data_IF_984732318276
#
_entry.id   IF_984732318276
#
_cell.length_a   1.000
_cell.length_b   1.000
_cell.length_c   1.000
_cell.angle_alpha   90.00
_cell.angle_beta   90.00
_cell.angle_gamma   90.00
#
_symmetry.space_group_name_H-M   'P 1'
#
loop_
_entity.id
_entity.type
_entity.pdbx_description
1 polymer ?
#
# COMPACT_ATOMS: atom_id res chain seq x y z
N UNK A 1 -22.15 11.38 -23.06
CA UNK A 1 -21.58 9.96 -23.61
C UNK A 1 -20.40 9.60 -22.35
N UNK A 2 -21.46 8.47 -21.90
CA UNK A 2 -20.04 7.72 -20.45
C UNK A 2 -20.44 6.84 -21.33
N UNK A 3 -19.39 6.12 -20.91
CA UNK A 3 -18.87 4.66 -21.38
C UNK A 3 -17.97 4.35 -20.08
N UNK A 4 -19.10 3.38 -19.69
CA UNK A 4 -18.47 2.46 -18.62
C UNK A 4 -18.03 0.87 -19.24
N UNK A 5 -16.38 0.91 -18.92
CA UNK A 5 -16.26 -0.91 -19.11
C UNK A 5 -15.13 -1.15 -18.03
N UNK A 6 -16.15 -2.23 -17.36
CA UNK A 6 -15.43 -3.04 -16.94
C UNK A 6 -14.12 -3.84 -17.17
N UNK A 7 -13.55 -3.86 -15.31
CA UNK A 7 -12.20 -4.73 -15.24
C UNK A 7 -11.95 -4.60 -14.10
N UNK A 8 -11.59 -5.80 -13.38
CA UNK A 8 -10.86 -6.01 -11.94
C UNK A 8 -11.70 -6.20 -10.66
N UNK A 9 -12.99 -6.76 -10.69
CA UNK A 9 -13.44 -6.88 -8.91
C UNK A 9 -12.87 -7.41 -8.06
N UNK A 10 -11.39 -6.89 -7.73
CA UNK A 10 -11.30 -7.47 -6.48
C UNK A 10 -11.92 -7.01 -5.42
N UNK A 11 -13.39 -7.80 -5.07
CA UNK A 11 -13.56 -7.53 -4.30
C UNK A 11 -14.15 -7.11 -2.43
N UNK A 12 -13.68 -5.86 -2.07
CA UNK A 12 -13.57 -5.39 -0.73
C UNK A 12 -14.94 -5.37 -0.03
N UNK A 13 -15.95 -6.30 -0.72
CA UNK A 13 -17.05 -6.18 0.07
C UNK A 13 -17.35 -7.75 0.71
N UNK A 14 -16.31 -8.07 1.20
CA UNK A 14 -16.28 -9.35 2.18
C UNK A 14 -15.01 -9.21 2.75
N UNK A 15 -14.76 -8.03 4.10
CA UNK A 15 -14.58 -7.71 5.01
C UNK A 15 -14.93 -6.60 6.03
N UNK A 16 -15.73 -6.50 5.22
CA UNK A 16 -16.50 -4.97 6.08
C UNK A 16 -17.29 -5.30 7.07
N UNK A 17 -17.13 -5.75 8.42
CA UNK A 17 -18.12 -6.24 9.43
C UNK A 17 -17.41 -5.36 10.72
N UNK A 18 -17.85 -4.33 10.38
CA UNK A 18 -17.87 -3.64 12.50
C UNK A 18 -16.52 -3.67 13.18
N UNK A 19 -15.56 -3.02 12.93
CA UNK A 19 -14.86 -1.69 13.62
C UNK A 19 -13.35 -1.26 13.47
N UNK A 20 -13.45 -0.11 13.60
CA UNK A 20 -12.42 0.58 13.49
C UNK A 20 -10.84 -0.53 13.67
N UNK A 21 -10.49 -0.38 12.05
CA UNK A 21 -8.89 -0.92 12.56
C UNK A 21 -8.15 0.40 13.39
N UNK A 22 -8.18 0.10 14.44
CA UNK A 22 -7.32 0.95 15.24
C UNK A 22 -5.90 0.63 14.98
N UNK A 23 -4.86 1.16 14.27
CA UNK A 23 -3.65 1.39 14.82
C UNK A 23 -3.03 -0.24 15.46
N UNK A 24 -2.85 -1.16 14.44
CA UNK A 24 -2.10 -2.23 15.05
C UNK A 24 -0.53 -1.64 15.53
N UNK A 25 -0.92 -1.96 17.27
CA UNK A 25 0.51 -1.77 18.15
C UNK A 25 1.33 -2.42 17.14
N UNK A 26 2.71 -2.02 17.46
CA UNK A 26 3.86 -2.86 17.06
C UNK A 26 4.14 -4.38 17.70
N UNK A 27 3.33 -4.66 18.69
CA UNK A 27 3.27 -5.86 19.58
C UNK A 27 2.11 -7.05 19.59
N UNK A 28 1.29 -6.54 18.50
CA UNK A 28 0.53 -7.93 17.80
C UNK A 28 0.23 -8.86 16.80
N UNK A 29 1.76 -8.36 15.61
CA UNK A 29 2.07 -8.92 14.37
C UNK A 29 1.86 -10.37 14.46
N UNK A 30 0.77 -11.31 14.28
CA UNK A 30 0.72 -12.81 13.85
C UNK A 30 1.57 -12.95 12.81
N UNK A 31 2.39 -14.21 13.27
CA UNK A 31 3.83 -14.50 12.41
C UNK A 31 3.07 -15.60 11.53
N UNK A 32 3.36 -15.96 10.09
CA UNK A 32 2.22 -17.08 9.59
C UNK A 32 3.75 -17.87 8.60
N UNK A 33 3.33 -19.26 8.58
CA UNK A 33 4.35 -20.37 8.09
C UNK A 33 4.13 -20.10 6.49
N UNK A 34 5.42 -20.91 6.13
CA UNK A 34 5.71 -20.27 3.99
C UNK A 34 4.37 -21.08 3.43
N UNK A 35 3.27 -21.36 3.93
CA UNK A 35 1.77 -21.70 3.44
C UNK A 35 0.84 -20.55 3.02
N UNK A 36 1.51 -19.32 3.92
CA UNK A 36 1.07 -17.95 3.32
C UNK A 36 1.69 -17.01 2.51
N UNK A 37 3.14 -17.41 2.21
CA UNK A 37 4.26 -16.59 1.06
C UNK A 37 3.39 -15.99 -0.07
N UNK A 38 2.66 -17.18 -1.19
CA UNK A 38 2.03 -16.71 -1.82
C UNK A 38 0.65 -15.25 -1.88
N UNK A 39 0.24 -15.23 -0.70
CA UNK A 39 -0.84 -14.20 -0.41
C UNK A 39 -0.22 -13.29 -0.33
N UNK A 40 1.22 -13.34 1.04
CA UNK A 40 1.61 -12.05 1.01
C UNK A 40 2.17 -11.18 -0.31
N UNK A 41 2.99 -11.83 -1.13
CA UNK A 41 3.10 -11.73 -2.51
C UNK A 41 2.09 -10.70 -3.19
N UNK A 42 1.12 -11.72 -3.42
CA UNK A 42 -0.07 -10.80 -3.77
C UNK A 42 -0.71 -9.50 -3.16
N UNK A 43 -0.32 -9.37 -2.29
CA UNK A 43 -0.70 -8.61 -0.84
C UNK A 43 0.10 -7.50 -1.56
N UNK A 44 1.09 -7.65 -1.23
CA UNK A 44 2.62 -6.63 -1.63
C UNK A 44 2.49 -6.19 -2.98
N UNK A 45 1.92 -6.64 -3.77
CA UNK A 45 1.76 -6.32 -5.37
C UNK A 45 0.87 -5.44 -5.61
N UNK A 46 -0.76 -5.30 -4.81
CA UNK A 46 -1.46 -5.10 -5.35
C UNK A 46 -1.44 -4.11 -4.33
N UNK A 47 -0.70 -3.78 -3.37
CA UNK A 47 -0.69 -2.18 -2.47
C UNK A 47 0.31 -1.95 -3.04
N UNK A 48 1.47 -2.14 -4.07
CA UNK A 48 2.42 -1.78 -5.10
C UNK A 48 1.29 -0.97 -6.47
N UNK A 49 0.93 -1.82 -6.75
CA UNK A 49 -0.07 -1.46 -7.99
C UNK A 49 -0.65 -0.01 -8.17
N UNK A 50 -1.83 -0.21 -6.47
CA UNK A 50 -2.52 0.89 -5.84
C UNK A 50 -1.49 2.19 -5.71
N UNK A 51 -0.67 1.85 -5.35
CA UNK A 51 0.01 3.27 -4.73
C UNK A 51 0.91 3.81 -6.02
N UNK A 52 1.51 2.83 -7.15
CA UNK A 52 2.03 3.85 -8.39
C UNK A 52 0.28 4.05 -9.38
N UNK A 53 -0.87 3.72 -9.23
CA UNK A 53 -1.71 4.64 -9.46
C UNK A 53 -2.01 5.41 -9.31
N UNK A 54 -2.28 5.96 -7.92
CA UNK A 54 -2.65 6.73 -7.28
C UNK A 54 -1.46 7.86 -6.93
N UNK A 55 -0.19 7.91 -7.52
CA UNK A 55 1.15 8.67 -7.92
C UNK A 55 1.06 9.03 -9.14
N UNK A 56 0.30 8.24 -10.31
CA UNK A 56 0.21 8.53 -11.64
C UNK A 56 -0.93 9.35 -11.97
N UNK A 57 -1.94 9.17 -11.05
CA UNK A 57 -3.30 10.34 -10.96
C UNK A 57 -2.88 11.21 -10.30
N UNK A 58 -2.36 11.70 -9.25
CA UNK A 58 -1.48 12.66 -8.52
C UNK A 58 -0.68 13.57 -9.27
N UNK A 59 0.36 13.22 -10.35
CA UNK A 59 0.69 13.58 -11.34
C UNK A 59 0.25 14.75 -12.27
N UNK A 60 -0.93 13.69 -12.38
CA UNK A 60 -1.83 14.26 -14.11
C UNK A 60 -2.64 15.35 -13.28
N UNK A 61 -3.12 15.44 -12.34
CA UNK A 61 -4.30 16.17 -11.31
C UNK A 61 -2.93 17.36 -11.16
N UNK A 62 -2.12 17.35 -10.71
CA UNK A 62 -1.07 18.13 -10.27
C UNK A 62 -0.46 19.37 -11.65
N UNK A 63 -0.60 18.17 -12.86
CA UNK A 63 -0.38 18.74 -14.07
C UNK A 63 -1.11 19.35 -14.45
N UNK A 64 -2.85 19.56 -14.20
CA UNK A 64 -3.73 20.30 -14.46
C UNK A 64 -4.05 21.30 -14.13
N UNK A 65 -3.44 21.57 -12.53
CA UNK A 65 -4.15 22.64 -11.89
C UNK A 65 -4.72 22.59 -10.94
N UNK A 66 -5.64 21.05 -10.90
CA UNK A 66 -6.71 20.59 -10.15
C UNK A 66 -6.68 20.54 -8.70
N UNK A 67 -6.26 21.33 -8.05
CA UNK A 67 -5.71 20.73 -6.37
C UNK A 67 -7.14 19.78 -6.14
N UNK A 68 -6.64 18.97 -5.14
CA UNK A 68 -7.55 18.18 -4.53
C UNK A 68 -7.87 19.04 -3.72
N UNK A 69 -8.97 18.48 -2.59
CA UNK A 69 -9.51 19.28 -1.46
C UNK A 69 -8.73 19.39 -0.46
N UNK A 70 -9.29 20.15 0.48
CA UNK A 70 -7.39 19.33 2.18
C UNK A 70 -8.18 18.07 2.66
N UNK A 71 -9.22 17.94 2.52
CA UNK A 71 -10.32 16.72 3.28
C UNK A 71 -9.72 15.08 2.28
N UNK A 72 -9.47 15.66 1.46
CA UNK A 72 -9.05 14.68 0.19
C UNK A 72 -7.37 14.69 0.32
N UNK A 73 -6.81 15.63 0.45
CA UNK A 73 -5.45 15.51 0.57
C UNK A 73 -4.81 15.24 1.69
N UNK A 74 -5.41 15.31 3.13
CA UNK A 74 -5.28 14.52 4.39
C UNK A 74 -5.46 13.06 4.49
N UNK A 75 -6.94 12.70 4.18
CA UNK A 75 -6.91 11.49 3.69
C UNK A 75 -5.98 10.68 3.25
N UNK A 76 -5.04 11.21 2.16
CA UNK A 76 -4.25 10.57 1.15
C UNK A 76 -3.00 10.52 2.04
N UNK A 77 -2.48 11.65 2.94
CA UNK A 77 -1.51 11.53 3.32
C UNK A 77 -1.62 10.50 4.11
N UNK A 78 -2.85 10.61 5.31
CA UNK A 78 -2.67 9.69 6.56
C UNK A 78 -2.53 8.39 6.09
N UNK A 79 -3.12 7.88 4.72
CA UNK A 79 -3.06 6.59 4.44
C UNK A 79 -2.06 6.50 3.75
N UNK A 80 -1.02 6.82 3.23
CA UNK A 80 0.20 6.37 2.63
C UNK A 80 1.38 6.84 4.22
N UNK A 81 1.42 7.32 4.81
CA UNK A 81 1.69 7.32 6.02
C UNK A 81 1.97 5.93 6.71
N UNK A 82 0.68 5.77 7.04
CA UNK A 82 -0.05 4.86 7.55
C UNK A 82 0.45 3.19 6.66
N UNK A 83 0.24 3.48 5.88
CA UNK A 83 1.26 1.94 5.36
C UNK A 83 2.58 2.38 5.19
N UNK A 84 3.55 3.24 4.79
CA UNK A 84 4.77 2.97 5.23
C UNK A 84 4.86 2.74 6.83
N UNK A 85 4.62 2.98 7.64
CA UNK A 85 4.43 2.69 9.31
C UNK A 85 4.22 1.22 9.62
N UNK A 86 3.46 0.41 9.17
CA UNK A 86 2.83 -0.33 8.67
C UNK A 86 3.96 -1.51 7.46
N UNK A 87 4.31 -1.07 6.45
CA UNK A 87 4.86 -1.80 6.01
C UNK A 87 6.64 -2.96 5.97
N UNK A 88 6.97 -2.74 7.36
CA UNK A 88 7.86 -3.10 7.99
C UNK A 88 7.94 -4.67 8.49
N UNK A 89 6.56 -5.03 8.67
CA UNK A 89 5.82 -6.36 8.65
C UNK A 89 6.15 -7.58 7.63
N UNK A 90 5.83 -7.05 6.31
CA UNK A 90 6.52 -7.52 5.09
C UNK A 90 7.71 -7.88 5.81
N UNK A 91 8.79 -7.11 5.52
CA UNK A 91 10.19 -7.62 5.78
C UNK A 91 10.76 -8.40 7.13
N UNK A 92 10.00 -7.92 7.91
CA UNK A 92 10.12 -8.97 9.48
C UNK A 92 9.70 -10.24 9.24
N UNK A 93 8.36 -10.80 8.51
CA UNK A 93 7.82 -11.94 8.47
C UNK A 93 8.95 -12.69 6.91
N UNK A 94 9.58 -11.72 6.30
CA UNK A 94 10.24 -12.42 5.03
C UNK A 94 11.75 -13.00 5.94
N UNK A 95 12.08 -11.70 6.59
CA UNK A 95 13.18 -12.80 7.18
C UNK A 95 13.15 -14.09 8.47
N UNK A 96 11.55 -14.35 9.19
CA UNK A 96 11.39 -15.16 9.24
C UNK A 96 11.64 -16.92 8.36
N UNK A 97 10.93 -15.98 7.39
CA UNK A 97 10.65 -17.08 6.42
C UNK A 97 12.41 -17.62 6.08
N UNK A 98 13.06 -16.78 5.70
CA UNK A 98 14.45 -16.93 5.56
C UNK A 98 15.65 -17.85 6.56
N UNK A 99 14.85 -17.96 7.78
CA UNK A 99 15.32 -18.91 8.75
C UNK A 99 15.28 -20.56 8.85
N UNK A 100 13.90 -20.75 8.01
CA UNK A 100 13.49 -21.65 7.61
C UNK A 100 14.19 -22.50 6.08
N UNK A 101 13.97 -23.65 6.06
CA UNK A 101 14.61 -24.54 4.93
C UNK A 101 13.80 -24.04 3.61
N UNK A 102 14.42 -22.98 3.22
CA UNK A 102 13.06 -22.84 1.89
C UNK A 102 13.81 -23.47 0.48
N UNK A 103 13.10 -23.91 -0.59
CA UNK A 103 13.11 -24.61 -1.56
C UNK A 103 13.79 -22.93 -2.63
N UNK A 104 14.03 -23.30 -4.07
CA UNK A 104 14.33 -22.30 -4.67
C UNK A 104 13.06 -21.33 -5.29
N UNK A 105 11.49 -22.10 -5.09
CA UNK A 105 10.35 -21.21 -5.38
C UNK A 105 9.96 -20.28 -4.35
N UNK A 106 10.61 -20.68 -3.04
CA UNK A 106 9.96 -20.02 -1.77
C UNK A 106 10.84 -19.12 -2.28
N UNK A 107 12.27 -18.61 -2.07
CA UNK A 107 13.43 -18.06 -2.23
C UNK A 107 13.10 -16.90 -3.11
N UNK A 108 12.55 -17.30 -4.08
CA UNK A 108 12.24 -16.31 -4.95
C UNK A 108 10.82 -15.64 -4.84
N UNK A 109 10.05 -16.47 -4.15
CA UNK A 109 9.03 -15.45 -4.06
C UNK A 109 9.14 -14.62 -2.65
N UNK A 110 10.01 -15.00 -1.69
CA UNK A 110 10.55 -13.86 -0.29
C UNK A 110 11.07 -12.81 -1.75
N UNK A 111 12.28 -13.12 -2.17
CA UNK A 111 12.97 -11.77 -2.89
C UNK A 111 11.88 -11.03 -3.36
N UNK A 112 10.98 -11.50 -4.43
CA UNK A 112 9.92 -10.82 -5.18
C UNK A 112 8.85 -10.45 -3.65
N UNK A 113 8.61 -9.82 -3.19
CA UNK A 113 7.84 -9.50 -1.48
C UNK A 113 8.68 -8.95 -1.15
N UNK A 114 10.07 -9.14 -0.74
CA UNK A 114 10.75 -7.89 -0.41
C UNK A 114 11.10 -6.65 -1.22
N UNK A 115 10.99 -6.85 -2.59
CA UNK A 115 11.45 -6.03 -3.84
C UNK A 115 9.81 -5.69 -3.89
N UNK A 116 8.64 -5.89 -4.02
CA UNK A 116 7.16 -5.54 -3.64
C UNK A 116 7.67 -3.93 -2.64
N UNK A 117 7.52 -4.72 -1.65
CA UNK A 117 7.46 -3.83 -0.29
C UNK A 117 8.57 -2.77 -0.21
N UNK A 118 9.69 -2.75 -1.19
CA UNK A 118 10.37 -2.06 -0.97
C UNK A 118 10.17 -0.52 -1.91
N UNK A 119 9.61 -1.33 -3.41
CA UNK A 119 8.75 -0.46 -4.29
C UNK A 119 7.94 0.56 -3.78
N UNK A 120 7.05 0.03 -2.58
CA UNK A 120 5.68 0.43 -2.06
C UNK A 120 6.35 1.36 -1.34
N UNK A 121 7.23 1.25 -0.06
CA UNK A 121 7.28 2.95 0.51
C UNK A 121 8.37 3.38 -0.38
N UNK A 122 8.94 3.05 -1.64
CA UNK A 122 9.63 4.37 -2.27
C UNK A 122 8.22 5.42 -3.41
N UNK A 123 7.52 4.57 -3.49
CA UNK A 123 6.10 5.03 -4.26
C UNK A 123 5.41 6.75 -3.26
N UNK A 124 5.08 5.50 -2.06
CA UNK A 124 4.85 6.24 -0.95
C UNK A 124 5.25 7.44 -0.90
N UNK A 125 6.64 7.54 -0.54
CA UNK A 125 7.38 8.59 -0.30
C UNK A 125 7.28 9.70 -1.19
N UNK A 126 7.17 9.22 -2.93
CA UNK A 126 6.87 10.24 -3.74
C UNK A 126 5.25 11.02 -3.70
N UNK A 127 4.68 10.29 -2.98
CA UNK A 127 3.02 10.35 -3.49
C UNK A 127 3.12 12.02 -2.01
N UNK A 128 3.78 11.21 -0.53
CA UNK A 128 3.71 12.01 0.47
C UNK A 128 4.46 13.70 0.04
N UNK A 129 5.68 13.56 -0.62
CA UNK A 129 6.24 14.22 -1.21
C UNK A 129 5.24 15.76 -2.79
N UNK A 130 5.13 15.15 -3.20
CA UNK A 130 3.89 15.40 -3.72
C UNK A 130 2.83 16.30 -3.20
N UNK A 131 2.61 15.16 -2.08
CA UNK A 131 0.82 16.05 -1.69
C UNK A 131 1.89 17.79 -0.45
N UNK A 132 2.94 17.37 0.23
CA UNK A 132 3.32 18.28 1.01
C UNK A 132 3.38 19.53 -0.08
N UNK A 133 3.36 19.56 -1.25
CA UNK A 133 3.55 20.43 -2.30
C UNK A 133 2.29 21.39 -2.55
N UNK A 134 1.54 20.72 -2.35
CA UNK A 134 0.09 21.20 -2.28
C UNK A 134 0.03 22.37 -0.99
N UNK A 135 -0.78 23.93 -1.57
CA UNK A 135 -0.98 24.62 -0.35
C UNK A 135 -2.43 23.84 0.00
N UNK A 136 -2.42 24.40 1.19
CA UNK A 136 -3.61 23.96 1.69
C UNK A 136 -4.64 25.49 1.96
N UNK A 137 -5.68 25.41 1.50
CA UNK A 137 -6.49 26.21 1.61
C UNK A 137 -6.92 26.75 2.91
N UNK A 138 -6.63 27.86 3.26
CA UNK A 138 -7.78 28.21 4.56
C UNK A 138 -9.06 27.59 5.11
N UNK A 139 -9.29 27.02 5.98
CA UNK A 139 -10.64 26.42 6.45
C UNK A 139 -11.30 27.75 6.64
N UNK A 140 -12.76 28.00 5.43
CA UNK A 140 -13.68 28.57 5.48
C UNK A 140 -14.44 28.50 6.69
#
# INVERSE_FOLDING_TARGET
>A
MVVFYHGSIFNQSLLLNNRRLTFVMANDANWYGLNMLPLYVEMSEGYLEAAMEQLKRLQQVLARCELPDNKTLHAMVKFHQTQNENNWVFFEQCKRWRNDNLDDEALRLVARLEKSAAQLEAVNGQILALASRIPLAPLK
#
